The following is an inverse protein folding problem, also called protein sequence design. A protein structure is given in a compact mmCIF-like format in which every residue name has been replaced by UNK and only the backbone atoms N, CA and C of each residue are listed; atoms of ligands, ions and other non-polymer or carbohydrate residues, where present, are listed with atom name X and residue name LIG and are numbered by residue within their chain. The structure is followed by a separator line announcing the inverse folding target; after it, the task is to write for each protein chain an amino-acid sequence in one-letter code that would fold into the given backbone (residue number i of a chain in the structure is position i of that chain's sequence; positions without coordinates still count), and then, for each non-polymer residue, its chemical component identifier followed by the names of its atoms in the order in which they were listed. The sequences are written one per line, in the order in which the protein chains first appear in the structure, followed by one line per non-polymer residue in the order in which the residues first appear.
data_IF_624220770768
#
_entry.id   IF_624220770768
#
_cell.length_a   1.000
_cell.length_b   1.000
_cell.length_c   1.000
_cell.angle_alpha   90.00
_cell.angle_beta   90.00
_cell.angle_gamma   90.00
#
_symmetry.space_group_name_H-M   'P 1'
#
loop_
_entity.id
_entity.type
_entity.pdbx_description
1 polymer ?
#
# COMPACT_ATOMS: atom_id res chain seq x y z
N UNK A 1 -4.93 0.29 34.61
CA UNK A 1 -6.28 0.60 34.30
C UNK A 1 -6.99 -0.48 34.91
N UNK A 2 -8.10 -0.06 34.91
CA UNK A 2 -9.19 -1.55 35.61
C UNK A 2 -9.40 -1.81 37.14
N UNK A 3 -8.61 -0.67 38.25
CA UNK A 3 -9.03 -0.64 39.06
C UNK A 3 -10.36 -0.59 39.98
N UNK A 4 -10.70 -0.61 41.25
CA UNK A 4 -12.30 -0.47 41.98
C UNK A 4 -12.59 1.04 41.56
N UNK A 5 -11.56 1.91 41.27
CA UNK A 5 -11.83 3.25 41.13
C UNK A 5 -12.42 3.37 39.07
N UNK A 6 -12.46 2.51 38.48
CA UNK A 6 -13.22 2.75 37.09
C UNK A 6 -14.14 2.10 36.97
N UNK A 7 -14.77 1.35 37.94
CA UNK A 7 -16.03 0.79 37.63
C UNK A 7 -16.62 0.44 39.08
N UNK A 8 -18.01 0.78 39.03
CA UNK A 8 -18.97 0.24 39.65
C UNK A 8 -19.94 -0.94 39.18
N UNK A 9 -20.46 -1.88 40.20
CA UNK A 9 -21.29 -2.68 39.90
C UNK A 9 -22.78 -2.62 40.88
N UNK A 10 -23.62 -2.72 40.14
CA UNK A 10 -24.96 -3.02 40.88
C UNK A 10 -25.03 -3.80 42.08
N UNK A 11 -25.38 -3.67 43.04
CA UNK A 11 -24.99 -4.49 44.60
C UNK A 11 -26.04 -5.58 44.83
N UNK A 12 -26.85 -5.28 44.04
CA UNK A 12 -28.15 -6.50 43.65
C UNK A 12 -28.10 -7.40 42.98
N UNK A 13 -27.73 -7.01 41.50
CA UNK A 13 -27.29 -7.63 39.98
C UNK A 13 -26.29 -7.93 40.23
N UNK A 14 -25.28 -7.73 40.44
CA UNK A 14 -23.87 -7.60 39.69
C UNK A 14 -23.15 -6.77 38.65
N UNK A 15 -24.38 -6.29 38.13
CA UNK A 15 -24.20 -5.76 36.13
C UNK A 15 -23.37 -4.42 36.27
N UNK A 16 -22.59 -4.10 35.92
CA UNK A 16 -21.98 -2.83 35.72
C UNK A 16 -22.55 -1.77 35.34
N UNK A 17 -22.84 -0.94 36.16
CA UNK A 17 -23.37 0.17 36.06
C UNK A 17 -23.21 1.42 35.96
N UNK A 18 -21.69 1.54 36.09
CA UNK A 18 -20.39 2.52 35.67
C UNK A 18 -19.09 1.93 35.17
N UNK A 19 -18.39 2.75 33.85
CA UNK A 19 -17.46 1.91 33.53
C UNK A 19 -17.03 3.31 33.25
N UNK A 20 -15.21 4.27 33.46
CA UNK A 20 -15.16 4.78 32.93
C UNK A 20 -14.23 4.71 31.98
N UNK A 21 -14.94 4.91 30.83
CA UNK A 21 -14.13 4.69 29.11
C UNK A 21 -13.47 6.47 29.17
N UNK A 22 -12.39 6.81 30.23
CA UNK A 22 -11.38 7.83 29.75
C UNK A 22 -10.66 7.39 28.77
N UNK A 23 -10.33 8.19 27.77
CA UNK A 23 -9.26 7.59 26.93
C UNK A 23 -7.81 8.43 27.18
N UNK A 24 -7.01 7.01 27.36
CA UNK A 24 -5.43 7.41 27.67
C UNK A 24 -4.24 6.93 26.86
N UNK A 25 -3.88 8.02 26.64
CA UNK A 25 -2.15 7.38 25.81
C UNK A 25 -1.17 6.37 26.43
N UNK A 26 -1.71 5.31 26.02
CA UNK A 26 -0.96 4.16 26.88
C UNK A 26 -0.24 3.09 25.85
N UNK A 27 -0.79 3.06 24.51
CA UNK A 27 0.19 2.29 23.48
C UNK A 27 1.60 3.22 23.12
N UNK A 28 2.56 2.50 22.73
CA UNK A 28 3.62 2.74 22.28
C UNK A 28 3.84 2.24 20.48
N UNK A 29 3.93 2.67 19.66
CA UNK A 29 4.23 2.73 18.51
C UNK A 29 5.35 3.18 17.42
N UNK A 30 6.36 2.05 16.82
CA UNK A 30 7.50 2.66 16.69
C UNK A 30 7.61 1.64 15.37
N UNK A 31 7.93 2.44 14.53
CA UNK A 31 8.43 2.40 12.98
C UNK A 31 9.84 3.43 12.83
N UNK A 32 10.70 1.94 12.28
CA UNK A 32 11.80 2.61 12.02
C UNK A 32 12.25 1.89 10.12
N UNK A 33 12.78 2.73 9.71
CA UNK A 33 12.99 2.53 7.53
C UNK A 33 13.91 3.51 7.54
N UNK A 34 13.94 3.48 6.08
CA UNK A 34 14.62 3.60 5.24
C UNK A 34 14.11 4.06 3.89
N UNK A 35 14.16 5.22 3.18
CA UNK A 35 13.70 6.04 2.21
C UNK A 35 15.10 6.52 1.35
N UNK A 36 14.70 6.01 -0.23
CA UNK A 36 15.68 5.97 -1.01
C UNK A 36 14.49 6.94 -1.76
N UNK A 37 15.21 7.71 -2.81
CA UNK A 37 14.62 8.36 -4.04
C UNK A 37 15.76 8.86 -5.16
N UNK A 38 15.36 8.89 -6.24
CA UNK A 38 16.26 9.50 -7.06
C UNK A 38 15.84 9.72 -8.54
N UNK A 39 16.26 10.44 -9.19
CA UNK A 39 15.48 10.78 -10.20
C UNK A 39 16.66 11.15 -11.16
N UNK A 40 16.32 11.16 -12.41
CA UNK A 40 17.48 11.56 -13.75
C UNK A 40 16.60 12.24 -14.92
N UNK A 41 16.68 13.25 -15.06
CA UNK A 41 16.32 13.81 -16.41
C UNK A 41 17.65 13.80 -17.52
N UNK A 42 17.34 13.60 -18.63
CA UNK A 42 18.16 13.40 -19.83
C UNK A 42 17.52 13.91 -21.36
N UNK A 43 18.08 14.28 -22.31
CA UNK A 43 17.65 13.71 -23.83
C UNK A 43 18.12 13.11 -24.85
N UNK A 44 17.55 12.75 -25.98
CA UNK A 44 18.45 12.37 -26.91
C UNK A 44 17.65 12.26 -27.75
N UNK A 45 18.29 13.21 -28.57
CA UNK A 45 17.67 14.11 -29.67
C UNK A 45 16.95 14.93 -29.12
N UNK A 46 15.26 15.01 -30.08
CA UNK A 46 13.95 15.89 -29.45
C UNK A 46 13.15 14.96 -28.27
N UNK A 47 14.02 14.12 -28.10
CA UNK A 47 13.04 13.11 -27.28
C UNK A 47 13.77 13.54 -25.37
N UNK A 48 12.99 14.54 -24.62
CA UNK A 48 13.12 14.17 -23.37
C UNK A 48 12.34 13.46 -22.76
N UNK A 49 13.38 13.02 -21.74
CA UNK A 49 13.31 11.87 -21.02
C UNK A 49 13.55 12.27 -19.49
N UNK A 50 12.41 11.51 -18.24
CA UNK A 50 12.71 11.69 -17.25
C UNK A 50 12.41 10.15 -16.07
N UNK A 51 13.36 9.78 -15.52
CA UNK A 51 13.30 8.70 -14.91
C UNK A 51 13.45 9.07 -13.32
N UNK A 52 12.44 8.04 -12.79
CA UNK A 52 12.17 8.51 -10.73
C UNK A 52 11.91 7.11 -10.49
N UNK A 53 12.60 6.95 -9.41
CA UNK A 53 12.36 5.76 -8.45
C UNK A 53 12.41 6.33 -7.26
N UNK A 54 11.59 5.39 -6.65
CA UNK A 54 11.53 6.09 -5.03
C UNK A 54 11.15 4.42 -4.44
N UNK A 55 11.65 4.28 -3.18
CA UNK A 55 12.17 2.90 -2.47
C UNK A 55 12.00 3.36 -1.01
N UNK A 56 10.93 2.98 -0.18
CA UNK A 56 10.84 2.06 1.29
C UNK A 56 11.73 1.04 1.78
N UNK A 57 12.03 0.71 2.46
CA UNK A 57 12.89 -0.20 3.59
C UNK A 57 12.14 -0.02 5.06
N UNK A 58 11.39 -0.89 5.51
CA UNK A 58 10.54 -0.85 6.56
C UNK A 58 11.73 -2.16 7.01
N UNK A 59 12.27 -1.58 8.22
CA UNK A 59 12.93 -2.57 9.47
C UNK A 59 12.84 -2.70 10.63
N UNK A 60 11.55 -1.87 10.74
CA UNK A 60 10.49 -2.41 12.52
C UNK A 60 8.92 -1.53 12.08
N UNK A 61 8.48 -2.20 12.61
CA UNK A 61 6.74 -1.36 12.84
C UNK A 61 6.67 -2.73 13.86
N UNK A 62 6.22 -2.15 15.23
CA UNK A 62 5.54 -2.63 16.36
C UNK A 62 5.06 -2.16 17.19
N UNK A 63 3.51 -2.32 17.29
CA UNK A 63 2.74 -1.89 18.42
C UNK A 63 2.41 -2.48 19.68
N UNK A 64 2.13 -1.46 20.87
CA UNK A 64 2.70 -2.02 22.19
C UNK A 64 0.84 -1.72 22.43
N UNK A 65 0.06 -2.29 23.08
CA UNK A 65 -1.35 -1.76 23.66
C UNK A 65 -0.88 -0.85 24.74
N UNK A 66 -0.20 -1.10 25.94
CA UNK A 66 0.02 -0.55 26.89
C UNK A 66 1.41 -1.17 27.39
N UNK A 67 1.23 -0.34 28.88
CA UNK A 67 2.92 -0.68 29.16
C UNK A 67 2.84 -2.06 30.25
N UNK A 68 3.73 -2.63 29.26
CA UNK A 68 3.96 -4.24 29.80
C UNK A 68 3.17 -5.36 29.44
N UNK A 69 2.62 -4.57 28.13
CA UNK A 69 2.23 -5.72 27.06
C UNK A 69 3.01 -6.47 26.02
N UNK A 70 2.65 -7.67 25.19
CA UNK A 70 3.77 -8.04 24.35
C UNK A 70 3.61 -7.07 23.01
N UNK A 71 4.51 -6.54 22.33
CA UNK A 71 4.16 -6.07 21.09
C UNK A 71 4.11 -6.73 20.17
N UNK A 72 3.03 -6.35 18.87
CA UNK A 72 2.72 -7.08 17.98
C UNK A 72 3.93 -6.95 16.45
N UNK A 73 4.18 -7.74 16.56
CA UNK A 73 5.09 -7.19 15.14
C UNK A 73 4.72 -7.06 14.11
N UNK A 74 4.47 -6.08 12.87
CA UNK A 74 4.02 -5.84 11.72
C UNK A 74 5.18 -5.74 10.48
N UNK A 75 6.07 -6.03 10.64
CA UNK A 75 7.26 -5.77 9.67
C UNK A 75 7.15 -6.74 9.18
N UNK A 76 7.44 -6.75 7.86
CA UNK A 76 7.04 -8.09 6.81
C UNK A 76 6.32 -8.93 6.78
N UNK A 77 5.15 -8.06 7.24
CA UNK A 77 3.60 -8.78 7.03
C UNK A 77 2.62 -8.27 6.46
N UNK A 78 1.32 -9.06 6.08
CA UNK A 78 0.26 -8.35 5.83
C UNK A 78 -1.14 -9.70 6.39
N UNK A 79 -2.17 -9.64 6.37
CA UNK A 79 -2.82 -10.53 7.16
C UNK A 79 -4.10 -9.33 7.10
N UNK A 80 -5.41 -10.54 7.48
CA UNK A 80 -7.22 -9.80 7.53
C UNK A 80 -6.44 -8.65 8.91
N UNK A 81 -7.21 -7.47 8.29
CA UNK A 81 -7.55 -6.67 9.98
C UNK A 81 -6.45 -5.31 10.54
N UNK A 82 -5.01 -6.01 9.93
CA UNK A 82 -3.93 -5.52 10.45
C UNK A 82 -3.29 -4.82 8.72
N UNK A 83 -3.30 -4.90 7.89
CA UNK A 83 -3.03 -4.40 6.59
C UNK A 83 -1.54 -4.80 5.92
N UNK A 84 -1.19 -4.60 5.20
CA UNK A 84 -0.03 -5.17 4.31
C UNK A 84 1.36 -4.43 4.83
N UNK A 85 2.28 -4.72 5.52
CA UNK A 85 3.80 -3.75 5.62
C UNK A 85 4.78 -4.90 5.24
N UNK A 86 4.79 -4.99 3.76
CA UNK A 86 6.33 -5.78 3.34
C UNK A 86 7.09 -5.31 3.33
N UNK A 87 8.83 -5.27 3.92
CA UNK A 87 9.98 -5.02 3.96
C UNK A 87 10.14 -3.93 2.96
N UNK A 88 9.62 -4.52 1.99
CA UNK A 88 10.02 -3.25 0.55
C UNK A 88 8.92 -3.05 0.10
N UNK A 89 9.07 -1.74 -0.29
CA UNK A 89 7.83 -1.23 -1.51
C UNK A 89 8.58 -0.21 -2.13
N UNK A 90 8.63 -0.31 -3.56
CA UNK A 90 8.97 0.32 -4.53
C UNK A 90 8.30 1.32 -5.65
N UNK A 91 8.77 1.95 -6.64
CA UNK A 91 7.81 2.66 -7.50
C UNK A 91 8.78 3.01 -8.51
N UNK A 92 9.02 2.76 -9.70
CA UNK A 92 9.69 3.33 -10.93
C UNK A 92 9.30 3.74 -12.08
N UNK A 93 9.38 5.43 -12.62
CA UNK A 93 8.62 5.60 -13.67
C UNK A 93 9.91 6.12 -14.63
N UNK A 94 9.17 5.85 -15.92
CA UNK A 94 10.10 6.38 -17.05
C UNK A 94 9.11 6.91 -17.49
N UNK A 95 9.16 8.34 -18.22
CA UNK A 95 8.71 9.17 -18.34
C UNK A 95 9.43 9.71 -20.35
N UNK A 96 8.66 10.03 -21.34
CA UNK A 96 9.36 10.17 -22.28
C UNK A 96 8.44 11.21 -23.17
N UNK A 97 8.55 12.04 -23.52
CA UNK A 97 8.16 13.44 -24.52
C UNK A 97 8.65 13.60 -25.66
N UNK A 98 8.25 14.14 -27.45
CA UNK A 98 8.53 14.70 -28.09
C UNK A 98 7.72 15.29 -28.92
N UNK A 99 7.74 16.56 -29.21
CA UNK A 99 6.67 17.39 -29.91
C UNK A 99 5.28 17.30 -29.21
N UNK A 100 4.22 16.66 -29.62
CA UNK A 100 2.98 16.57 -29.69
C UNK A 100 2.98 15.19 -28.16
N UNK A 101 3.85 14.07 -28.82
CA UNK A 101 3.86 12.80 -27.88
C UNK A 101 4.40 12.70 -26.47
N UNK A 102 3.88 11.77 -25.80
CA UNK A 102 4.46 11.62 -24.62
C UNK A 102 4.03 10.03 -23.69
N UNK A 103 4.42 9.42 -23.30
CA UNK A 103 4.18 8.19 -22.74
C UNK A 103 5.35 7.83 -21.20
N UNK A 104 4.41 7.56 -20.67
CA UNK A 104 5.28 6.82 -19.04
C UNK A 104 4.80 5.45 -18.86
N UNK A 105 6.00 5.13 -18.81
CA UNK A 105 5.90 3.51 -17.93
C UNK A 105 6.35 3.77 -16.35
N UNK A 106 5.54 2.51 -15.65
CA UNK A 106 5.82 2.51 -14.46
C UNK A 106 5.63 1.43 -14.28
N UNK A 107 6.11 1.11 -12.65
CA UNK A 107 6.30 -0.11 -12.39
C UNK A 107 6.17 -0.35 -10.65
N UNK A 108 5.36 -0.91 -10.19
CA UNK A 108 5.45 -0.80 -8.80
C UNK A 108 5.78 -1.72 -8.57
N UNK A 109 6.57 -2.29 -7.14
CA UNK A 109 6.90 -2.99 -6.15
C UNK A 109 6.37 -3.06 -5.01
N UNK A 110 5.79 -4.63 -4.50
CA UNK A 110 5.19 -5.08 -3.67
C UNK A 110 5.99 -5.89 -3.12
N UNK A 111 7.04 -5.49 -1.95
CA UNK A 111 7.75 -7.05 -1.42
C UNK A 111 7.17 -7.89 -0.81
N UNK A 112 8.31 -9.32 -0.59
CA UNK A 112 7.37 -10.38 0.15
C UNK A 112 6.96 -10.38 1.24
N UNK A 113 5.70 -10.52 1.52
CA UNK A 113 5.31 -10.92 3.09
C UNK A 113 4.71 -11.88 3.45
N UNK A 114 5.01 -12.06 4.70
CA UNK A 114 3.97 -13.17 5.64
C UNK A 114 2.89 -12.75 6.43
N UNK A 115 1.63 -13.96 6.26
CA UNK A 115 0.46 -13.38 6.70
C UNK A 115 0.62 -14.07 8.05
N UNK A 116 0.36 -13.01 8.64
CA UNK A 116 0.63 -12.62 10.36
C UNK A 116 -0.30 -14.04 11.13
N UNK A 117 -1.16 -14.08 10.52
CA UNK A 117 -2.44 -15.63 11.24
C UNK A 117 -2.39 -17.19 10.51
N UNK A 118 -1.08 -17.24 9.75
CA UNK A 118 -0.62 -18.63 9.13
C UNK A 118 -0.41 -18.57 9.52
N UNK A 119 -0.48 -20.40 9.29
CA UNK A 119 0.41 -21.39 9.85
C UNK A 119 1.77 -21.64 8.56
N UNK A 120 3.13 -21.86 9.59
CA UNK A 120 4.12 -22.25 8.30
C UNK A 120 3.70 -23.21 7.90
N UNK A 121 4.24 -23.27 6.03
CA UNK A 121 4.15 -23.74 5.59
C UNK A 121 2.53 -24.19 4.78
N UNK A 122 1.66 -23.27 5.08
CA UNK A 122 0.33 -23.33 5.10
C UNK A 122 0.12 -22.84 3.16
N UNK A 123 -0.52 -22.62 2.41
CA UNK A 123 -1.15 -22.61 1.30
C UNK A 123 -1.49 -20.77 1.93
N UNK A 124 -0.86 -19.85 1.31
CA UNK A 124 -1.15 -18.26 1.68
C UNK A 124 -0.32 -17.45 2.49
N UNK A 125 0.58 -18.57 3.08
CA UNK A 125 1.13 -17.59 4.32
C UNK A 125 2.62 -17.20 4.31
N UNK A 126 3.30 -17.82 3.26
CA UNK A 126 4.37 -17.09 2.38
C UNK A 126 3.65 -16.25 1.23
N UNK A 127 4.07 -14.76 1.01
CA UNK A 127 3.44 -14.15 -0.06
C UNK A 127 4.86 -13.89 -0.96
N UNK A 128 4.42 -14.07 -2.20
CA UNK A 128 5.92 -13.78 -3.34
C UNK A 128 5.51 -12.22 -3.64
N UNK A 129 6.92 -11.66 -3.83
CA UNK A 129 6.80 -9.63 -4.43
C UNK A 129 6.02 -9.75 -5.35
N UNK A 130 5.53 -8.88 -5.30
CA UNK A 130 4.27 -8.57 -6.68
C UNK A 130 4.56 -7.20 -7.42
N UNK A 131 5.03 -7.91 -8.90
CA UNK A 131 5.16 -6.23 -9.70
C UNK A 131 4.28 -6.19 -10.62
N UNK A 132 3.78 -5.23 -10.28
CA UNK A 132 2.71 -4.40 -11.72
C UNK A 132 3.56 -3.39 -12.65
N UNK A 133 3.02 -3.64 -13.60
CA UNK A 133 3.89 -2.35 -14.83
C UNK A 133 1.95 -2.14 -15.46
N UNK A 134 2.35 -0.86 -15.48
CA UNK A 134 1.78 0.26 -16.03
C UNK A 134 2.48 1.49 -17.25
N UNK A 135 1.65 0.89 -18.00
CA UNK A 135 2.05 2.24 -19.53
C UNK A 135 0.65 2.98 -20.18
N UNK A 136 1.02 4.14 -19.81
CA UNK A 136 0.15 5.20 -20.60
C UNK A 136 1.00 6.26 -21.98
N UNK A 137 -0.16 6.13 -22.74
CA UNK A 137 0.70 7.40 -23.68
C UNK A 137 -0.41 8.32 -23.63
N UNK A 138 -0.47 9.52 -24.35
CA UNK A 138 -1.11 10.21 -24.90
C UNK A 138 -0.22 11.31 -26.26
N UNK A 139 -1.55 12.17 -26.78
CA UNK A 139 -1.02 13.32 -27.60
C UNK A 139 -2.17 14.93 -27.87
N UNK A 140 -1.12 15.68 -27.68
CA UNK A 140 -1.31 16.70 -27.76
C UNK A 140 -2.46 17.03 -29.17
N UNK A 141 -3.48 17.05 -29.38
CA UNK A 141 -4.38 17.16 -30.79
C UNK A 141 -4.10 18.78 -30.77
N UNK A 142 -4.48 19.67 -30.27
CA UNK A 142 -4.27 21.27 -30.20
C UNK A 142 -4.12 21.46 -29.14
N UNK A 143 -3.70 22.74 -29.34
CA UNK A 143 -3.57 23.61 -27.49
C UNK A 143 -4.41 23.46 -26.40
N UNK A 144 -6.06 23.03 -26.96
CA UNK A 144 -6.56 23.09 -25.27
C UNK A 144 -6.98 21.54 -25.62
N UNK A 145 -6.55 20.68 -26.10
CA UNK A 145 -6.91 19.34 -26.07
C UNK A 145 -6.16 18.59 -26.25
N UNK A 146 -6.05 17.30 -25.32
CA UNK A 146 -5.09 16.17 -24.85
C UNK A 146 -6.02 14.91 -25.01
N UNK A 147 -5.50 13.95 -26.03
CA UNK A 147 -6.16 12.46 -26.07
C UNK A 147 -5.03 11.75 -25.43
N UNK A 148 -5.59 10.45 -23.98
CA UNK A 148 -4.70 9.78 -23.64
C UNK A 148 -5.19 8.45 -23.63
N UNK A 149 -4.40 7.50 -23.63
CA UNK A 149 -4.84 5.89 -23.67
C UNK A 149 -3.78 4.83 -22.60
N UNK A 150 -4.06 4.32 -21.42
CA UNK A 150 -3.34 3.59 -20.75
C UNK A 150 -3.61 2.30 -20.55
N UNK A 151 -3.01 1.21 -19.92
CA UNK A 151 -3.57 -0.13 -19.74
C UNK A 151 -2.28 0.10 -18.00
N UNK A 152 -3.16 0.05 -16.49
CA UNK A 152 -2.65 -1.01 -15.99
C UNK A 152 -2.20 -2.35 -15.48
N UNK A 153 -1.36 -2.89 -15.03
CA UNK A 153 -1.83 -4.20 -14.84
C UNK A 153 -1.21 -4.98 -16.30
N UNK A 154 -0.41 -4.52 -16.91
CA UNK A 154 0.33 -4.56 -18.40
C UNK A 154 -0.16 -5.94 -18.65
N UNK A 155 0.74 -7.19 -17.74
CA UNK A 155 1.33 -8.17 -17.58
C UNK A 155 0.00 -9.46 -16.68
N UNK A 156 -0.86 -9.04 -16.79
CA UNK A 156 -2.19 -9.47 -15.67
C UNK A 156 -1.74 -10.09 -14.39
N UNK A 157 -0.86 -9.52 -13.58
CA UNK A 157 -0.77 -10.15 -12.76
C UNK A 157 -1.28 -10.10 -11.41
N UNK A 158 -2.29 -11.31 -11.43
CA UNK A 158 -2.73 -11.34 -10.23
C UNK A 158 -2.40 -11.43 -8.74
N UNK A 159 -3.21 -10.44 -7.84
CA UNK A 159 -3.08 -10.40 -6.78
C UNK A 159 -2.94 -11.87 -6.00
N UNK A 160 -2.01 -11.94 -5.07
CA UNK A 160 -1.20 -13.11 -4.07
C UNK A 160 -2.88 -13.50 -3.22
N UNK A 161 -3.05 -15.01 -3.08
CA UNK A 161 -3.27 -15.50 -2.43
C UNK A 161 -3.10 -15.34 -0.56
N UNK A 162 -4.21 -14.58 0.04
CA UNK A 162 -3.39 -14.56 1.70
C UNK A 162 -4.18 -15.00 2.41
N UNK A 163 -4.24 -15.95 3.20
CA UNK A 163 -5.09 -17.03 4.22
C UNK A 163 -5.79 -16.15 5.01
N UNK A 164 -5.47 -15.70 6.22
CA UNK A 164 -6.35 -14.84 6.84
C UNK A 164 -6.88 -14.07 6.39
N UNK A 165 -7.14 -13.52 4.88
CA UNK A 165 -8.61 -12.34 4.83
C UNK A 165 -9.81 -12.85 4.17
N UNK A 166 -10.74 -13.04 5.04
CA UNK A 166 -11.81 -13.73 4.72
C UNK A 166 -12.42 -13.41 3.08
N UNK A 167 -12.67 -12.25 3.09
CA UNK A 167 -13.44 -11.46 2.18
C UNK A 167 -13.27 -11.29 1.02
N UNK A 168 -11.82 -11.42 0.65
CA UNK A 168 -11.46 -11.34 -0.97
C UNK A 168 -10.18 -12.44 -1.43
N UNK A 169 -9.90 -13.23 -0.83
CA UNK A 169 -8.87 -14.43 -0.89
C UNK A 169 -7.47 -13.63 -1.00
N UNK A 170 -7.32 -12.56 -0.47
CA UNK A 170 -6.27 -11.34 -0.69
C UNK A 170 -6.02 -10.43 0.21
N UNK A 171 -5.39 -9.56 0.43
CA UNK A 171 -5.36 -8.18 1.13
C UNK A 171 -5.78 -7.44 -0.37
N UNK A 172 -7.10 -6.73 0.12
CA UNK A 172 -7.71 -5.71 -1.00
C UNK A 172 -7.20 -4.59 -0.87
N UNK A 173 -6.53 -4.16 0.58
CA UNK A 173 -5.99 -2.67 0.35
C UNK A 173 -4.45 -3.19 0.14
N UNK A 174 -3.57 -3.73 -0.18
CA UNK A 174 -2.25 -3.71 -0.50
C UNK A 174 -2.25 -4.22 -2.26
N UNK A 175 -2.40 -5.29 -2.51
CA UNK A 175 -2.65 -5.32 -3.55
C UNK A 175 -3.98 -5.16 -4.91
N UNK A 176 -3.19 -4.84 -6.51
CA UNK A 176 -4.52 -4.88 -7.40
C UNK A 176 -5.56 -5.84 -7.55
N UNK A 177 -6.64 -5.51 -7.08
CA UNK A 177 -8.05 -6.15 -7.53
C UNK A 177 -7.96 -6.57 -8.89
N UNK A 178 -7.89 -5.07 -9.12
CA UNK A 178 -8.19 -5.26 -11.06
C UNK A 178 -6.90 -6.46 -11.37
N UNK A 179 -7.29 -7.18 -12.62
CA UNK A 179 -6.32 -7.34 -13.45
C UNK A 179 -5.81 -6.53 -14.04
N UNK A 180 -5.61 -7.11 -15.99
CA UNK A 180 -5.28 -5.90 -16.59
C UNK A 180 -6.89 -4.83 -17.14
N UNK A 181 -6.27 -3.89 -16.90
CA UNK A 181 -7.41 -2.69 -16.81
C UNK A 181 -7.01 -1.71 -17.83
N UNK A 182 -7.70 -1.26 -18.91
CA UNK A 182 -7.49 -0.60 -20.19
C UNK A 182 -8.46 0.82 -19.88
N UNK A 183 -8.03 2.10 -20.17
CA UNK A 183 -8.60 2.86 -20.04
C UNK A 183 -8.56 4.42 -21.11
N UNK A 184 -9.14 5.08 -21.34
CA UNK A 184 -9.12 5.99 -22.40
C UNK A 184 -9.42 7.46 -21.71
N UNK A 185 -9.06 8.50 -21.95
CA UNK A 185 -8.94 10.14 -21.59
C UNK A 185 -8.88 11.05 -22.53
N UNK A 186 -9.72 12.09 -22.30
CA UNK A 186 -9.77 13.38 -23.15
C UNK A 186 -9.79 14.50 -22.10
N UNK A 187 -9.09 15.27 -22.42
CA UNK A 187 -8.48 16.36 -20.95
C UNK A 187 -8.80 17.97 -22.42
N UNK A 188 -9.91 18.75 -21.93
CA UNK A 188 -9.94 20.00 -22.61
C UNK A 188 -9.91 20.89 -22.08
N UNK A 189 -9.38 22.05 -21.92
CA UNK A 189 -9.44 23.51 -21.31
C UNK A 189 -10.11 24.13 -21.68
N UNK A 190 -10.94 24.51 -21.29
CA UNK A 190 -11.85 25.55 -21.40
C UNK A 190 -11.39 27.48 -21.43
N UNK A 191 -11.38 27.88 -22.20
CA UNK A 191 -11.12 29.51 -21.94
C UNK A 191 -12.32 30.11 -20.94
#
# INVERSE_FOLDING_TARGET
FCGPTHHTRNALTGDIDFLSAQSANTGDEVMQGIDISASYDFATGNIKHSVEVQATHLMKYEVTAFDGDTPFVYDGGVGCCDGGYPSWRATGSWSASSGPWHGTYNAQLIGSATDYYGAPGAIGTDIDAVLYHNVQSGYQLTENLKLSAGVDNLFDKKAPYVRSWSDGNTDTMTYSLLGRYFYARATWVLD
#
